data_IF_174876875606
#
_entry.id   IF_174876875606
#
_cell.length_a   1.000
_cell.length_b   1.000
_cell.length_c   1.000
_cell.angle_alpha   90.00
_cell.angle_beta   90.00
_cell.angle_gamma   90.00
#
_symmetry.space_group_name_H-M   'P 1'
#
loop_
_entity.id
_entity.type
_entity.pdbx_description
1 polymer ?
#
# COMPACT_ATOMS: atom_id res chain seq x y z
N UNK A 1 17.11 -24.08 -12.82
CA UNK A 1 17.12 -23.28 -11.08
C UNK A 1 15.53 -24.09 -10.90
N UNK A 2 14.88 -24.87 -11.90
CA UNK A 2 13.66 -25.45 -11.64
C UNK A 2 13.38 -25.60 -10.13
N UNK A 3 14.57 -26.32 -9.47
CA UNK A 3 14.43 -27.26 -8.22
C UNK A 3 14.17 -26.06 -6.85
N UNK A 4 15.14 -24.80 -7.03
CA UNK A 4 14.90 -23.97 -6.63
C UNK A 4 12.97 -23.50 -6.38
N UNK A 5 12.32 -23.45 -7.42
CA UNK A 5 10.75 -23.00 -7.82
C UNK A 5 10.24 -24.42 -6.67
N UNK A 6 10.57 -25.57 -7.32
CA UNK A 6 9.58 -26.44 -6.36
C UNK A 6 9.79 -26.44 -4.76
N UNK A 7 11.09 -26.31 -4.57
CA UNK A 7 11.40 -26.13 -3.28
C UNK A 7 10.45 -24.73 -2.37
N UNK A 8 10.47 -23.77 -2.97
CA UNK A 8 9.73 -22.82 -2.25
C UNK A 8 8.50 -23.08 -2.47
N UNK A 9 7.47 -23.53 -3.57
CA UNK A 9 6.68 -23.89 -3.46
C UNK A 9 6.33 -25.17 -2.53
N UNK A 10 6.98 -25.90 -2.39
CA UNK A 10 6.74 -26.91 -0.62
C UNK A 10 6.83 -26.06 0.34
N UNK A 11 7.68 -24.87 0.39
CA UNK A 11 7.77 -24.20 1.39
C UNK A 11 6.73 -23.03 1.61
N UNK A 12 6.14 -22.52 0.57
CA UNK A 12 4.72 -21.87 0.77
C UNK A 12 4.41 -22.89 1.19
N UNK A 13 3.79 -23.98 0.42
CA UNK A 13 2.43 -24.91 0.92
C UNK A 13 2.48 -25.02 2.36
N UNK A 14 3.62 -25.14 3.16
CA UNK A 14 3.73 -25.65 4.78
C UNK A 14 3.62 -24.13 5.09
N UNK A 15 4.20 -23.24 5.18
CA UNK A 15 4.40 -21.81 5.78
C UNK A 15 3.90 -20.33 5.41
N UNK A 16 3.49 -20.48 4.86
CA UNK A 16 2.83 -19.03 3.59
C UNK A 16 4.09 -18.21 3.05
N UNK A 17 5.42 -18.98 3.22
CA UNK A 17 6.39 -18.22 3.11
C UNK A 17 7.58 -19.09 1.69
N UNK A 18 8.16 -18.23 1.02
CA UNK A 18 8.56 -16.73 0.58
C UNK A 18 7.12 -16.26 -0.02
N UNK A 19 6.58 -15.30 -0.54
CA UNK A 19 5.76 -14.36 -1.44
C UNK A 19 6.50 -14.70 -3.06
N UNK A 20 5.62 -14.53 -3.51
CA UNK A 20 5.75 -14.76 -5.12
C UNK A 20 5.50 -13.66 -5.51
N UNK A 21 6.55 -12.57 -6.55
CA UNK A 21 6.36 -12.06 -7.53
C UNK A 21 5.98 -12.14 -9.13
N UNK A 22 5.38 -11.92 -10.09
CA UNK A 22 5.03 -12.40 -11.12
C UNK A 22 5.99 -10.88 -11.98
N UNK A 23 7.09 -11.26 -12.05
CA UNK A 23 7.55 -10.09 -13.39
C UNK A 23 6.99 -10.53 -14.64
N UNK A 24 5.85 -11.23 -15.10
CA UNK A 24 5.50 -11.04 -16.21
C UNK A 24 3.93 -9.99 -16.26
N UNK A 25 3.46 -9.93 -14.89
CA UNK A 25 2.69 -9.17 -14.29
C UNK A 25 3.02 -7.80 -14.52
N UNK A 26 4.05 -7.92 -13.88
CA UNK A 26 4.96 -6.40 -13.26
C UNK A 26 5.53 -5.79 -14.75
N UNK A 27 6.06 -6.65 -15.52
CA UNK A 27 6.41 -5.85 -17.20
C UNK A 27 5.17 -5.10 -17.15
N UNK A 28 4.20 -5.85 -17.39
CA UNK A 28 2.78 -5.56 -17.92
C UNK A 28 2.44 -4.63 -17.23
N UNK A 29 2.08 -3.95 -16.55
CA UNK A 29 1.69 -3.28 -15.43
C UNK A 29 2.73 -1.65 -15.35
N UNK A 30 4.31 -1.98 -15.58
CA UNK A 30 4.92 -0.47 -15.34
C UNK A 30 5.88 -0.73 -16.28
N UNK A 31 5.91 -0.83 -17.83
CA UNK A 31 6.05 -0.53 -18.43
C UNK A 31 7.54 -1.34 -19.11
N UNK A 32 7.78 -2.59 -18.63
CA UNK A 32 8.53 -3.35 -18.99
C UNK A 32 9.41 -3.45 -17.17
N UNK A 33 9.49 -2.73 -16.40
CA UNK A 33 10.02 -2.16 -14.85
C UNK A 33 9.93 -3.44 -14.00
N UNK A 34 10.73 -4.45 -13.44
CA UNK A 34 10.51 -5.32 -12.60
C UNK A 34 11.00 -4.82 -11.44
N UNK A 35 10.18 -4.59 -9.97
CA UNK A 35 10.99 -4.26 -9.04
C UNK A 35 10.58 -5.07 -7.59
N UNK A 36 11.58 -4.84 -6.44
CA UNK A 36 10.75 -5.01 -5.51
C UNK A 36 9.90 -4.60 -4.40
N UNK A 37 9.45 -5.02 -3.49
CA UNK A 37 9.14 -4.44 -2.82
C UNK A 37 9.47 -3.80 -1.55
N UNK A 38 8.98 -3.17 -0.83
CA UNK A 38 9.54 -2.03 0.49
C UNK A 38 9.23 -2.70 1.91
N UNK A 39 10.09 -3.40 2.56
CA UNK A 39 9.84 -4.94 3.17
C UNK A 39 8.52 -5.72 3.02
N UNK A 40 7.53 -6.19 3.63
CA UNK A 40 7.29 -7.39 3.12
C UNK A 40 6.36 -7.35 2.05
N UNK A 41 5.10 -6.41 1.95
CA UNK A 41 4.47 -6.34 0.78
C UNK A 41 3.73 -4.58 -0.09
N UNK A 42 4.51 -3.81 0.98
CA UNK A 42 4.16 -2.37 0.04
C UNK A 42 5.25 -2.39 -1.15
N UNK A 43 4.72 -1.21 -1.64
CA UNK A 43 5.14 -1.43 -3.46
C UNK A 43 5.06 0.37 -3.22
N UNK A 44 6.43 0.81 -3.42
CA UNK A 44 6.39 2.27 -3.94
C UNK A 44 5.83 2.83 -5.18
N UNK A 45 5.15 4.02 -5.03
CA UNK A 45 4.13 3.61 -6.28
C UNK A 45 5.42 3.98 -7.26
N UNK A 46 5.12 4.34 -8.27
CA UNK A 46 5.98 4.46 -9.93
C UNK A 46 6.41 5.86 -9.70
N UNK A 47 7.43 5.90 -10.26
CA UNK A 47 7.93 7.32 -10.15
C UNK A 47 9.16 7.40 -10.71
N UNK A 48 9.09 8.76 -12.02
CA UNK A 48 10.29 9.31 -12.93
C UNK A 48 10.81 10.11 -12.63
N UNK A 49 12.25 9.92 -12.83
CA UNK A 49 13.39 11.33 -12.36
C UNK A 49 13.01 12.68 -13.83
N UNK A 50 13.33 13.52 -13.69
CA UNK A 50 13.06 14.77 -14.62
C UNK A 50 13.40 14.08 -16.19
N UNK A 51 14.81 13.06 -16.33
CA UNK A 51 14.64 12.32 -17.29
C UNK A 51 14.56 11.50 -18.13
N UNK A 52 12.98 11.15 -17.38
CA UNK A 52 11.69 10.24 -17.51
C UNK A 52 12.27 8.94 -17.22
N UNK A 53 13.14 8.33 -16.61
CA UNK A 53 13.60 7.37 -15.90
C UNK A 53 13.02 6.55 -14.77
N UNK A 54 12.56 5.17 -14.20
CA UNK A 54 12.10 5.27 -13.32
C UNK A 54 13.40 4.75 -12.37
N UNK A 55 13.02 5.44 -11.31
CA UNK A 55 13.83 5.71 -9.66
C UNK A 55 13.37 4.62 -8.94
N UNK A 56 13.83 3.72 -8.97
CA UNK A 56 13.42 2.54 -7.52
C UNK A 56 14.14 2.49 -6.36
N UNK A 57 15.32 3.35 -5.93
CA UNK A 57 16.07 3.22 -4.70
C UNK A 57 15.80 4.78 -4.33
N UNK A 58 16.66 4.64 -3.16
CA UNK A 58 16.46 6.06 -2.50
C UNK A 58 15.10 6.76 -1.94
N UNK A 59 14.16 5.88 -2.25
CA UNK A 59 12.93 6.28 -2.13
C UNK A 59 12.53 5.80 -0.67
N UNK A 60 11.04 6.26 -0.16
CA UNK A 60 10.37 5.56 0.88
C UNK A 60 9.44 5.84 0.90
N UNK A 61 8.45 4.89 1.93
CA UNK A 61 7.05 5.34 2.56
C UNK A 61 7.14 6.79 3.71
N UNK A 62 6.17 7.60 3.30
CA UNK A 62 5.61 8.25 4.61
C UNK A 62 5.06 7.60 5.80
N UNK A 63 4.16 6.84 5.45
CA UNK A 63 3.66 5.92 6.49
C UNK A 63 2.32 5.14 5.74
N UNK A 64 1.93 4.32 6.76
CA UNK A 64 0.59 4.06 6.65
C UNK A 64 -0.32 3.72 7.81
N UNK A 65 -1.35 4.33 6.93
CA UNK A 65 -2.88 3.83 8.20
C UNK A 65 -3.61 3.05 7.71
N UNK A 66 -4.08 1.51 8.67
CA UNK A 66 -4.33 0.64 8.37
C UNK A 66 -6.12 0.69 8.56
N UNK A 67 -7.11 0.56 7.28
CA UNK A 67 -8.09 0.27 7.67
C UNK A 67 -8.57 -1.14 8.04
N UNK A 68 -9.29 -1.37 9.42
CA UNK A 68 -10.03 -2.40 9.63
C UNK A 68 -10.98 -3.30 9.13
N UNK A 69 -10.68 -4.04 8.41
CA UNK A 69 -12.08 -4.44 7.76
C UNK A 69 -13.26 -5.01 8.34
N UNK A 70 -12.88 -5.58 9.60
CA UNK A 70 -13.09 -6.68 10.58
C UNK A 70 -14.66 -6.09 10.96
N UNK A 71 -14.18 -4.78 11.10
CA UNK A 71 -14.52 -3.62 12.12
C UNK A 71 -15.54 -3.20 11.62
N UNK A 72 -15.92 -2.68 10.37
CA UNK A 72 -16.16 -2.52 9.21
C UNK A 72 -17.79 -3.65 9.15
N UNK A 73 -17.24 -4.71 8.53
CA UNK A 73 -17.91 -5.91 8.59
C UNK A 73 -18.96 -6.21 9.97
N UNK A 74 -18.25 -5.86 11.11
CA UNK A 74 -19.25 -6.01 11.46
C UNK A 74 -20.43 -5.16 12.70
N UNK A 75 -19.89 -3.71 12.35
CA UNK A 75 -20.58 -2.81 12.65
C UNK A 75 -21.99 -3.05 11.50
N UNK A 76 -21.74 -2.81 10.07
CA UNK A 76 -22.44 -3.36 9.44
C UNK A 76 -23.84 -4.31 10.00
N UNK A 77 -23.49 -4.68 10.44
CA UNK A 77 -24.79 -5.71 11.03
C UNK A 77 -25.24 -6.85 9.95
N UNK A 78 -25.00 -6.98 8.68
CA UNK A 78 -25.45 -8.05 7.65
C UNK A 78 -26.08 -7.10 7.13
N UNK A 79 -26.22 -6.05 7.05
CA UNK A 79 -27.05 -5.05 6.29
C UNK A 79 -25.59 -4.27 4.82
N UNK A 80 -26.00 -4.60 3.79
CA UNK A 80 -24.91 -4.30 2.78
C UNK A 80 -24.86 -3.29 2.30
N UNK A 81 -26.11 -1.87 2.30
CA UNK A 81 -25.90 -0.83 2.24
C UNK A 81 -25.14 0.15 3.40
N UNK A 82 -25.61 -0.11 4.62
CA UNK A 82 -24.82 0.26 6.02
C UNK A 82 -22.79 -0.33 5.60
N UNK A 83 -22.92 -1.41 5.15
CA UNK A 83 -21.50 -1.54 5.18
C UNK A 83 -20.99 -0.89 3.84
N UNK A 84 -21.41 -0.27 2.98
CA UNK A 84 -20.52 0.41 1.61
C UNK A 84 -20.79 2.12 2.42
N UNK A 85 -21.43 2.05 3.17
CA UNK A 85 -21.79 3.77 3.84
C UNK A 85 -20.41 3.42 5.06
N UNK A 86 -20.68 3.02 5.34
CA UNK A 86 -19.46 2.88 7.05
C UNK A 86 -17.87 2.89 6.46
N UNK A 87 -18.00 1.81 5.23
CA UNK A 87 -16.69 1.93 4.37
C UNK A 87 -16.06 2.94 3.88
N UNK A 88 -17.52 3.73 2.98
CA UNK A 88 -17.07 4.86 2.31
C UNK A 88 -16.39 6.16 3.56
N UNK A 89 -16.99 6.25 4.82
CA UNK A 89 -16.70 6.98 5.86
C UNK A 89 -15.24 6.87 6.28
N UNK A 90 -14.94 5.46 6.80
CA UNK A 90 -13.72 5.40 7.60
C UNK A 90 -12.52 5.27 6.20
N UNK A 91 -12.76 5.52 4.98
CA UNK A 91 -11.91 5.50 4.28
C UNK A 91 -11.25 6.98 3.35
N UNK A 92 -12.60 7.88 4.30
CA UNK A 92 -12.42 9.51 4.18
C UNK A 92 -11.40 9.86 5.22
N UNK A 93 -11.53 9.00 6.58
CA UNK A 93 -11.11 9.15 7.73
C UNK A 93 -9.59 8.78 7.70
N UNK A 94 -9.44 7.98 6.60
CA UNK A 94 -7.99 7.16 6.27
C UNK A 94 -7.11 8.01 5.53
N UNK A 95 -8.25 8.75 4.70
CA UNK A 95 -7.52 9.91 3.88
C UNK A 95 -7.27 11.26 4.61
N UNK A 96 -8.10 11.33 5.59
CA UNK A 96 -7.71 12.65 6.44
C UNK A 96 -6.15 12.12 7.11
N UNK A 97 -6.51 11.13 8.09
CA UNK A 97 -5.11 10.82 8.97
C UNK A 97 -3.71 10.73 7.78
N UNK A 98 -3.50 10.40 6.39
CA UNK A 98 -3.01 10.19 5.38
C UNK A 98 -1.96 11.22 5.87
N UNK A 99 -3.30 12.22 4.65
CA UNK A 99 -2.88 13.57 4.72
C UNK A 99 -2.15 14.13 5.58
N UNK A 100 -2.69 14.36 6.73
CA UNK A 100 -2.21 15.08 8.09
C UNK A 100 -0.61 14.49 8.84
N UNK A 101 -0.51 13.33 8.18
CA UNK A 101 0.75 12.48 8.27
C UNK A 101 2.00 13.03 7.21
N UNK A 102 1.59 13.32 6.32
CA UNK A 102 2.18 14.33 4.95
C UNK A 102 2.31 15.98 5.21
N UNK A 103 1.24 16.33 5.56
CA UNK A 103 1.48 17.95 5.95
C UNK A 103 2.53 18.03 7.45
N UNK A 104 2.05 17.12 8.34
CA UNK A 104 3.26 17.02 9.53
C UNK A 104 4.91 16.61 8.65
N UNK A 105 5.10 16.27 8.29
CA UNK A 105 6.67 16.08 7.48
C UNK A 105 6.92 17.13 6.48
N UNK A 106 6.08 18.45 6.08
CA UNK A 106 6.27 19.11 5.87
C UNK A 106 7.44 19.94 6.35
N UNK A 107 8.54 20.82 6.28
CA UNK A 107 9.52 21.55 6.67
C UNK A 107 10.12 20.86 8.01
N UNK A 108 10.43 19.57 7.58
CA UNK A 108 11.34 18.72 8.28
C UNK A 108 12.47 18.71 7.75
N UNK A 109 13.55 19.22 8.76
CA UNK A 109 15.18 19.43 8.03
C UNK A 109 16.08 18.48 8.03
N UNK A 110 17.00 18.23 7.31
CA UNK A 110 17.76 16.76 6.94
C UNK A 110 18.77 16.24 8.37
N UNK A 111 18.82 17.34 9.36
CA UNK A 111 19.63 17.62 10.53
C UNK A 111 18.70 16.12 11.51
N UNK A 112 17.23 16.10 11.58
CA UNK A 112 16.28 15.31 12.07
C UNK A 112 16.80 13.73 11.87
N UNK A 113 17.48 13.06 10.86
CA UNK A 113 17.92 12.11 11.03
C UNK A 113 18.89 11.87 9.42
N UNK A 114 19.89 12.40 9.98
CA UNK A 114 21.09 12.74 9.33
C UNK A 114 21.84 11.35 8.15
N UNK A 115 21.64 10.09 8.92
CA UNK A 115 21.44 8.90 8.12
C UNK A 115 20.97 8.73 6.99
N UNK A 116 19.52 8.99 7.29
CA UNK A 116 18.39 9.26 6.18
C UNK A 116 18.62 9.71 5.03
N UNK A 117 19.22 11.45 5.60
CA UNK A 117 18.64 12.49 4.70
C UNK A 117 19.54 12.67 4.02
N UNK A 118 21.04 12.97 4.61
CA UNK A 118 22.27 13.64 4.48
C UNK A 118 23.64 13.09 3.70
N UNK A 119 23.56 11.27 4.54
CA UNK A 119 24.55 10.15 4.39
C UNK A 119 23.81 9.38 3.55
N UNK A 120 22.91 9.72 2.75
CA UNK A 120 22.85 8.72 1.70
C UNK A 120 22.10 7.54 1.66
N UNK A 121 21.46 6.98 3.34
CA UNK A 121 20.41 5.92 3.32
C UNK A 121 18.93 6.78 2.57
N UNK A 122 18.70 7.70 2.54
CA UNK A 122 17.01 7.77 1.51
C UNK A 122 17.61 9.05 0.56
N UNK A 123 18.35 10.15 1.15
CA UNK A 123 18.77 11.19 0.01
C UNK A 123 20.21 11.55 0.32
N UNK A 124 20.85 12.44 -0.17
CA UNK A 124 22.16 13.32 0.25
C UNK A 124 22.19 14.70 0.18
N UNK A 125 21.33 15.46 1.03
CA UNK A 125 20.84 16.71 1.48
C UNK A 125 21.64 17.21 2.29
N UNK A 126 21.68 18.32 2.41
CA UNK A 126 22.95 19.53 2.98
C UNK A 126 22.46 19.68 4.05
N UNK A 127 23.02 19.89 5.60
CA UNK A 127 22.60 20.23 7.16
C UNK A 127 22.01 21.00 6.16
N UNK A 128 20.78 21.15 7.39
CA UNK A 128 19.58 22.31 7.40
C UNK A 128 18.60 22.18 6.46
N UNK A 129 18.85 21.73 5.12
CA UNK A 129 18.19 21.62 4.12
C UNK A 129 16.93 20.50 4.43
N UNK A 130 15.73 21.06 3.94
CA UNK A 130 14.02 20.38 4.47
C UNK A 130 14.10 18.95 3.28
N UNK A 131 13.22 18.40 3.61
CA UNK A 131 12.80 16.98 2.95
C UNK A 131 11.55 17.12 1.97
N UNK A 132 11.27 18.73 1.97
CA UNK A 132 9.83 18.87 1.36
C UNK A 132 9.79 18.20 -0.24
N UNK A 133 11.05 18.43 -1.10
CA UNK A 133 11.44 17.77 -2.18
C UNK A 133 11.34 16.31 -2.79
N UNK A 134 11.08 15.67 -1.34
CA UNK A 134 11.10 14.18 -1.55
C UNK A 134 9.76 13.89 -0.79
N UNK A 135 8.86 14.49 -0.60
CA UNK A 135 6.99 14.29 0.05
C UNK A 135 6.47 14.22 -1.10
N UNK A 136 6.42 15.35 -2.58
CA UNK A 136 5.88 15.21 -3.78
C UNK A 136 6.22 14.75 -4.44
N UNK A 137 5.47 14.92 -5.82
CA UNK A 137 5.45 14.54 -6.98
C UNK A 137 5.96 13.01 -7.29
N UNK A 138 5.27 12.22 -6.49
CA UNK A 138 5.07 10.78 -5.89
C UNK A 138 6.39 10.14 -6.12
N UNK A 139 7.71 10.79 -5.76
CA UNK A 139 8.81 10.43 -5.13
C UNK A 139 8.68 9.83 -3.80
N UNK A 140 8.18 9.76 -2.86
CA UNK A 140 7.54 8.92 -2.17
C UNK A 140 5.98 8.68 -1.69
N UNK A 141 5.78 7.79 -1.04
CA UNK A 141 4.65 6.52 -1.69
C UNK A 141 3.87 7.25 0.04
N UNK A 142 2.54 7.22 0.33
CA UNK A 142 1.43 7.06 1.13
C UNK A 142 0.79 5.74 1.26
N UNK A 143 0.33 5.43 1.97
CA UNK A 143 -0.14 3.59 1.91
C UNK A 143 -1.10 3.62 2.89
N UNK A 144 -2.25 3.06 2.47
CA UNK A 144 -3.32 3.19 2.66
C UNK A 144 -3.38 1.31 2.78
N UNK A 145 -3.16 1.34 4.44
CA UNK A 145 -3.05 -0.40 4.93
C UNK A 145 -4.77 -0.69 5.03
N UNK A 146 -4.64 -2.06 4.72
CA UNK A 146 -6.07 -3.00 4.43
C UNK A 146 -5.76 -4.52 5.96
N UNK A 147 -6.83 -5.13 6.55
CA UNK A 147 -6.58 -5.73 7.37
C UNK A 147 -8.21 -6.51 7.64
N UNK A 148 -8.33 -7.77 7.53
CA UNK A 148 -9.29 -8.66 8.14
C UNK A 148 -10.57 -8.64 7.06
N UNK A 149 -10.15 -8.94 5.84
CA UNK A 149 -10.96 -8.76 4.84
C UNK A 149 -11.76 -10.21 4.58
N UNK A 150 -10.78 -11.10 5.61
CA UNK A 150 -11.83 -12.78 5.36
C UNK A 150 -12.99 -12.42 6.42
N UNK A 151 -12.27 -12.38 7.68
CA UNK A 151 -13.03 -11.73 8.71
C UNK A 151 -14.55 -11.29 8.70
N UNK A 152 -14.42 -9.93 7.21
CA UNK A 152 -15.45 -9.07 6.95
C UNK A 152 -16.33 -9.56 6.01
N UNK A 153 -16.01 -10.57 5.12
CA UNK A 153 -16.76 -10.73 4.36
C UNK A 153 -17.41 -12.20 5.35
N UNK A 154 -16.58 -13.03 6.17
CA UNK A 154 -17.39 -13.76 6.82
C UNK A 154 -18.77 -13.04 7.81
N UNK A 155 -18.47 -12.20 8.45
CA UNK A 155 -19.57 -10.93 9.23
C UNK A 155 -20.34 -10.79 8.48
N UNK A 156 -20.44 -10.34 7.17
CA UNK A 156 -21.54 -10.12 6.18
C UNK A 156 -22.47 -11.07 5.94
N UNK A 157 -21.83 -12.26 5.14
CA UNK A 157 -22.42 -13.13 4.79
C UNK A 157 -22.02 -14.56 5.35
N UNK A 158 -21.75 -14.90 6.32
CA UNK A 158 -21.39 -15.64 7.29
C UNK A 158 -20.58 -17.24 6.23
N UNK A 159 -19.87 -16.73 4.88
CA UNK A 159 -19.36 -17.90 4.37
C UNK A 159 -17.49 -17.38 3.94
N UNK A 160 -16.83 -18.45 3.92
CA UNK A 160 -15.72 -17.79 3.31
C UNK A 160 -15.43 -17.44 2.28
N UNK A 161 -14.31 -16.58 2.47
CA UNK A 161 -14.00 -16.33 0.58
C UNK A 161 -13.53 -16.79 -0.32
N UNK A 162 -13.44 -18.03 -0.05
CA UNK A 162 -13.13 -18.89 -0.80
C UNK A 162 -14.51 -19.64 -1.76
N UNK A 163 -15.41 -19.07 -0.84
CA UNK A 163 -16.90 -19.11 -1.88
C UNK A 163 -16.82 -18.64 -3.01
N UNK A 164 -17.96 -18.74 -3.69
CA UNK A 164 -18.00 -17.97 -5.03
C UNK A 164 -18.60 -16.24 -4.54
N UNK A 165 -19.53 -16.60 -4.25
CA UNK A 165 -19.87 -15.40 -3.36
C UNK A 165 -19.09 -14.80 -2.14
N UNK A 166 -18.58 -15.40 -1.45
CA UNK A 166 -17.71 -14.80 -0.85
C UNK A 166 -16.06 -14.25 -1.84
N UNK A 167 -15.82 -14.59 -2.86
CA UNK A 167 -15.15 -13.85 -3.47
C UNK A 167 -15.60 -12.99 -4.21
N UNK A 168 -16.73 -13.20 -4.68
CA UNK A 168 -16.98 -11.87 -5.17
C UNK A 168 -17.55 -10.68 -4.56
N UNK A 169 -17.58 -10.80 -3.37
CA UNK A 169 -17.51 -9.70 -2.26
C UNK A 169 -16.67 -8.74 -1.86
N UNK A 170 -15.64 -10.13 -1.50
CA UNK A 170 -14.07 -9.93 -1.50
C UNK A 170 -13.46 -8.78 -2.44
N UNK A 171 -13.66 -9.53 -3.99
CA UNK A 171 -13.20 -8.68 -5.02
C UNK A 171 -13.91 -6.94 -5.27
N UNK A 172 -15.26 -7.24 -5.02
CA UNK A 172 -16.00 -5.73 -4.79
C UNK A 172 -15.27 -4.65 -3.58
N UNK A 173 -14.77 -5.31 -2.38
CA UNK A 173 -14.17 -4.41 -1.45
C UNK A 173 -12.94 -4.13 -1.88
N UNK A 174 -12.18 -4.93 -2.28
CA UNK A 174 -10.29 -4.58 -2.93
C UNK A 174 -11.16 -4.08 -4.05
N UNK A 175 -11.69 -3.84 -4.60
CA UNK A 175 -12.11 -2.80 -5.96
C UNK A 175 -12.22 -1.34 -5.24
N UNK A 176 -12.96 -1.22 -4.27
CA UNK A 176 -13.57 0.25 -3.89
C UNK A 176 -12.27 0.47 -3.57
N UNK A 177 -11.20 0.09 -2.27
CA UNK A 177 -10.14 0.20 -2.03
C UNK A 177 -9.20 0.96 -2.68
N UNK A 178 -8.96 0.14 -4.05
CA UNK A 178 -8.09 0.64 -5.06
C UNK A 178 -8.66 1.69 -6.06
N UNK A 179 -10.42 2.02 -5.64
CA UNK A 179 -10.56 2.81 -6.20
C UNK A 179 -10.32 4.46 -5.69
N UNK A 180 -10.55 4.46 -4.38
CA UNK A 180 -10.41 5.27 -3.67
C UNK A 180 -8.84 5.72 -3.36
N UNK A 181 -7.65 4.64 -3.72
CA UNK A 181 -6.69 5.32 -3.73
C UNK A 181 -6.33 5.83 -5.11
N UNK A 182 -6.65 5.45 -5.75
CA UNK A 182 -6.69 6.04 -7.72
C UNK A 182 -7.24 7.44 -7.21
N UNK A 183 -8.33 7.89 -6.40
CA UNK A 183 -9.24 9.42 -6.83
C UNK A 183 -8.14 9.83 -5.97
N UNK A 184 -7.50 9.18 -4.84
CA UNK A 184 -6.74 10.34 -3.95
C UNK A 184 -5.67 11.01 -4.41
N UNK A 185 -4.91 9.67 -5.72
CA UNK A 185 -3.56 10.13 -6.35
C UNK A 185 -4.40 11.23 -7.92
N UNK A 186 -5.31 11.46 -8.17
CA UNK A 186 -5.85 11.97 -9.25
C UNK A 186 -6.28 13.33 -8.64
N UNK A 187 -6.38 13.22 -7.38
CA UNK A 187 -6.82 14.83 -6.15
C UNK A 187 -5.19 15.26 -6.10
N UNK A 188 -5.03 14.66 -5.23
CA UNK A 188 -3.46 14.79 -5.05
C UNK A 188 -2.05 15.33 -5.99
N UNK A 189 -2.05 14.39 -6.57
CA UNK A 189 -0.52 14.12 -7.45
C UNK A 189 -0.09 13.42 -6.42
N UNK A 190 -0.23 13.18 -5.45
CA UNK A 190 0.96 12.43 -4.50
C UNK A 190 0.74 10.73 -4.85
N UNK A 191 1.72 10.04 -4.74
CA UNK A 191 2.22 8.61 -4.79
C UNK A 191 1.36 7.70 -3.83
N UNK A 192 0.07 7.61 -3.87
CA UNK A 192 -0.95 6.70 -2.76
C UNK A 192 -0.15 5.41 -3.05
N UNK A 193 -0.64 4.33 -2.49
CA UNK A 193 -0.25 2.77 -3.04
C UNK A 193 -1.49 1.98 -1.86
N UNK A 194 -2.16 1.09 -2.34
CA UNK A 194 -2.45 -0.25 -1.74
C UNK A 194 -2.15 -0.91 -1.03
N UNK A 195 -1.98 -1.51 0.53
CA UNK A 195 -0.97 -2.66 1.08
C UNK A 195 -1.63 -3.12 2.13
N UNK A 196 -1.56 -4.59 1.55
CA UNK A 196 -2.08 -5.98 2.54
C UNK A 196 -1.53 -5.65 3.65
N UNK A 197 -1.57 -5.06 4.79
CA UNK A 197 -1.20 -5.24 6.35
C UNK A 197 -0.90 -6.06 6.86
N UNK A 198 0.74 -6.68 7.07
CA UNK A 198 0.70 -8.15 7.60
C UNK A 198 0.31 -8.53 9.07
N UNK A 199 -0.40 -9.09 9.55
CA UNK A 199 -0.93 -9.65 10.92
C UNK A 199 0.18 -10.96 11.06
N UNK A 200 0.94 -10.14 12.02
CA UNK A 200 2.43 -11.01 12.61
C UNK A 200 2.07 -10.59 14.36
#
# INVERSE_FOLDING_TARGET
YRYLTDLAVKCVSKRMMPDFISAKIMKQNYEGQVFGPMGCRSFLSPYKDETGKYVWYGRFNQGVVTLNLTDVGLSAKKNMDNFWKILDERLDLCYEALMLRHENLKGTVSDVSPIHWQYGGIARLKPGETIDKLLDSRYSTISLGYIGLYECVVALLGKSHTTEEGNELGTKIMKRLRQAVDEWKAKTGLGFALYGTPAE
#
